data_IF_424685201325
#
_entry.id   IF_424685201325
#
_cell.length_a   1.000
_cell.length_b   1.000
_cell.length_c   1.000
_cell.angle_alpha   90.00
_cell.angle_beta   90.00
_cell.angle_gamma   90.00
#
_symmetry.space_group_name_H-M   'P 1'
#
loop_
_entity.id
_entity.type
_entity.pdbx_description
1 polymer ?
#
# COMPACT_ATOMS: atom_id res chain seq x y z
N UNK A 1 -17.87 24.00 -2.61
CA UNK A 1 -16.44 23.65 -3.63
C UNK A 1 -15.62 22.21 -2.87
N UNK A 2 -16.04 21.12 -3.02
CA UNK A 2 -15.75 20.28 -1.86
C UNK A 2 -14.68 19.97 -1.69
N UNK A 3 -14.24 19.91 -0.14
CA UNK A 3 -14.09 18.58 0.94
C UNK A 3 -13.06 17.86 0.43
N UNK A 4 -11.79 17.96 0.49
CA UNK A 4 -10.97 17.21 1.16
C UNK A 4 -11.02 16.68 2.27
N UNK A 5 -11.81 15.55 2.31
CA UNK A 5 -11.56 14.15 3.36
C UNK A 5 -10.59 14.00 3.96
N UNK A 6 -9.81 14.42 4.99
CA UNK A 6 -9.91 13.31 5.48
C UNK A 6 -10.25 12.05 5.89
N UNK A 7 -10.22 10.91 5.85
CA UNK A 7 -11.31 9.87 5.69
C UNK A 7 -11.04 8.94 7.13
N UNK A 8 -12.16 9.62 8.14
CA UNK A 8 -12.69 9.23 8.85
C UNK A 8 -13.66 8.25 8.32
N UNK A 9 -13.65 7.16 8.25
CA UNK A 9 -13.71 5.74 7.82
C UNK A 9 -15.08 5.48 9.21
N UNK A 10 -16.50 6.51 8.50
CA UNK A 10 -17.29 6.32 9.80
C UNK A 10 -17.74 4.82 9.28
N UNK A 11 -17.76 3.40 9.73
CA UNK A 11 -18.12 2.28 8.76
C UNK A 11 -19.36 1.85 9.10
N UNK A 12 -20.18 2.29 8.53
CA UNK A 12 -21.58 1.33 8.23
C UNK A 12 -21.49 -0.28 8.97
N UNK A 13 -21.69 -0.70 9.67
CA UNK A 13 -21.54 -1.98 9.91
C UNK A 13 -22.79 -2.38 8.77
N UNK A 14 -22.03 -3.25 7.79
CA UNK A 14 -22.80 -3.90 6.72
C UNK A 14 -21.98 -5.15 7.02
N UNK A 15 -22.49 -6.06 7.34
CA UNK A 15 -22.22 -7.37 7.30
C UNK A 15 -21.11 -8.54 6.16
N UNK A 16 -20.54 -8.66 5.90
CA UNK A 16 -19.75 -9.28 4.86
C UNK A 16 -19.55 -10.67 5.19
N UNK A 17 -19.91 -11.34 4.63
CA UNK A 17 -19.92 -13.16 4.51
C UNK A 17 -18.64 -12.83 3.06
N UNK A 18 -17.04 -12.99 3.53
CA UNK A 18 -16.16 -13.13 2.90
C UNK A 18 -15.46 -14.68 2.85
N UNK A 19 -16.23 -15.18 1.38
CA UNK A 19 -16.18 -16.60 0.69
C UNK A 19 -14.96 -17.39 1.06
N UNK A 20 -14.25 -17.06 2.02
CA UNK A 20 -12.64 -17.61 1.78
C UNK A 20 -12.40 -18.30 3.33
N UNK A 21 -12.82 -17.88 4.30
CA UNK A 21 -12.58 -17.89 6.00
C UNK A 21 -14.23 -18.51 6.10
N UNK A 22 -15.29 -18.55 5.51
CA UNK A 22 -16.58 -19.10 5.97
C UNK A 22 -16.62 -20.29 5.90
N UNK A 23 -15.48 -21.34 5.13
CA UNK A 23 -15.42 -22.94 5.32
C UNK A 23 -15.26 -23.33 6.75
N UNK A 24 -14.13 -22.90 7.35
CA UNK A 24 -13.83 -22.92 8.79
C UNK A 24 -14.87 -22.09 9.84
N UNK A 25 -15.88 -21.24 9.50
CA UNK A 25 -16.80 -20.68 9.99
C UNK A 25 -17.84 -21.78 10.28
N UNK A 26 -18.23 -22.22 9.43
CA UNK A 26 -19.32 -23.36 9.16
C UNK A 26 -18.69 -24.71 9.81
N UNK A 27 -17.66 -25.13 9.64
CA UNK A 27 -16.59 -26.04 10.51
C UNK A 27 -17.48 -25.45 11.83
N UNK A 28 -16.62 -24.78 12.98
CA UNK A 28 -16.83 -24.37 14.17
C UNK A 28 -18.26 -23.92 14.68
N UNK A 29 -18.79 -23.59 13.75
CA UNK A 29 -20.70 -23.52 14.02
C UNK A 29 -21.29 -25.23 14.23
N UNK A 30 -20.61 -25.76 12.79
CA UNK A 30 -21.28 -27.79 13.45
C UNK A 30 -20.74 -28.19 14.39
N UNK A 31 -19.79 -27.73 14.76
CA UNK A 31 -18.93 -28.18 16.36
C UNK A 31 -20.01 -27.54 17.28
N UNK A 32 -21.45 -26.60 17.10
CA UNK A 32 -21.84 -25.75 18.29
C UNK A 32 -23.38 -26.48 17.90
N UNK A 33 -23.50 -27.10 17.47
CA UNK A 33 -24.32 -28.06 17.07
C UNK A 33 -24.79 -29.20 18.23
N UNK A 34 -25.70 -28.74 18.84
CA UNK A 34 -26.11 -30.49 19.65
C UNK A 34 -25.92 -31.64 18.66
N UNK A 35 -25.01 -32.52 18.86
CA UNK A 35 -25.25 -33.52 18.62
C UNK A 35 -26.68 -34.25 18.39
N UNK A 36 -27.33 -34.40 17.55
CA UNK A 36 -28.41 -35.21 17.72
C UNK A 36 -28.31 -36.63 18.23
N UNK A 37 -28.76 -36.83 19.11
CA UNK A 37 -28.39 -38.40 20.23
C UNK A 37 -29.55 -38.90 19.10
N UNK A 38 -30.02 -40.32 18.87
CA UNK A 38 -30.51 -40.93 18.37
C UNK A 38 -31.22 -41.49 19.32
N UNK A 39 -32.40 -40.82 20.05
CA UNK A 39 -33.76 -41.93 20.25
C UNK A 39 -34.76 -40.97 20.14
N UNK A 40 -35.73 -42.22 19.52
CA UNK A 40 -37.11 -42.64 19.38
C UNK A 40 -38.18 -41.03 19.23
N UNK A 41 -38.77 -41.32 17.74
CA UNK A 41 -40.31 -41.54 17.62
C UNK A 41 -41.47 -40.70 18.29
N UNK A 42 -41.64 -39.50 17.32
CA UNK A 42 -42.82 -39.14 17.49
C UNK A 42 -43.31 -38.54 16.03
N UNK A 43 -44.24 -38.54 15.33
CA UNK A 43 -45.15 -38.07 14.53
C UNK A 43 -45.49 -36.69 14.94
N UNK A 44 -44.97 -35.49 13.99
CA UNK A 44 -46.00 -34.43 13.69
C UNK A 44 -45.33 -33.36 12.81
N UNK A 45 -45.44 -33.96 11.70
CA UNK A 45 -45.51 -33.03 10.40
C UNK A 45 -45.66 -31.63 10.32
N UNK A 46 -45.37 -30.56 10.74
CA UNK A 46 -44.99 -29.72 10.44
C UNK A 46 -43.54 -28.96 9.51
N UNK A 47 -44.13 -29.51 7.97
CA UNK A 47 -43.26 -28.97 7.46
C UNK A 47 -43.17 -27.34 7.31
N UNK A 48 -42.21 -26.54 8.44
CA UNK A 48 -41.51 -25.40 7.75
C UNK A 48 -40.99 -25.63 7.07
N UNK A 49 -41.37 -25.03 5.43
CA UNK A 49 -40.74 -24.61 4.00
C UNK A 49 -39.70 -23.31 4.80
N UNK A 50 -38.48 -23.98 5.05
CA UNK A 50 -37.34 -23.36 4.76
C UNK A 50 -37.56 -22.78 3.49
N UNK A 51 -37.44 -21.05 3.21
CA UNK A 51 -37.27 -20.52 2.29
C UNK A 51 -36.09 -20.94 1.40
N UNK A 52 -36.17 -21.35 0.34
CA UNK A 52 -35.52 -22.14 -0.13
C UNK A 52 -34.57 -20.61 -0.92
N UNK A 53 -33.20 -20.66 0.06
CA UNK A 53 -32.03 -19.85 0.01
C UNK A 53 -31.50 -20.35 -1.95
N UNK A 54 -32.05 -19.97 -2.75
CA UNK A 54 -31.35 -20.30 -4.23
C UNK A 54 -31.91 -18.82 -4.67
N UNK A 55 -30.63 -18.33 -5.24
CA UNK A 55 -30.13 -17.01 -6.04
C UNK A 55 -29.51 -16.00 -5.44
N UNK A 56 -28.86 -15.80 -4.38
CA UNK A 56 -27.72 -14.94 -4.60
C UNK A 56 -26.93 -15.28 -5.64
N UNK A 57 -26.87 -14.54 -6.58
CA UNK A 57 -25.78 -14.39 -7.41
C UNK A 57 -24.91 -14.27 -7.11
N UNK A 58 -23.74 -15.07 -6.99
CA UNK A 58 -22.61 -15.18 -6.40
C UNK A 58 -21.50 -13.71 -6.70
N UNK A 59 -21.30 -12.56 -6.00
CA UNK A 59 -21.08 -12.04 -6.98
C UNK A 59 -19.47 -11.72 -7.11
N UNK A 60 -18.83 -12.14 -7.89
CA UNK A 60 -17.70 -12.38 -8.11
C UNK A 60 -17.09 -11.24 -9.14
N UNK A 61 -15.65 -11.05 -8.37
CA UNK A 61 -15.12 -9.42 -8.43
C UNK A 61 -13.73 -10.25 -9.44
N UNK A 62 -13.79 -9.50 -10.96
CA UNK A 62 -12.57 -10.41 -11.66
C UNK A 62 -11.38 -9.58 -11.37
N UNK A 63 -10.21 -10.36 -11.93
CA UNK A 63 -9.24 -9.47 -11.44
C UNK A 63 -8.70 -7.97 -12.58
N UNK A 64 -9.47 -8.66 -13.65
CA UNK A 64 -9.58 -7.28 -14.90
C UNK A 64 -9.69 -5.55 -14.62
N UNK A 65 -11.09 -5.88 -13.78
CA UNK A 65 -11.76 -4.85 -12.76
C UNK A 65 -11.13 -4.49 -11.68
N UNK A 66 -10.23 -4.76 -10.57
CA UNK A 66 -9.27 -4.78 -9.94
C UNK A 66 -8.12 -3.76 -10.15
N UNK A 67 -7.64 -4.33 -11.25
CA UNK A 67 -6.93 -3.97 -12.27
C UNK A 67 -7.24 -2.22 -12.53
N UNK A 68 -8.52 -2.12 -13.48
CA UNK A 68 -8.63 -1.16 -14.10
C UNK A 68 -9.03 -0.46 -13.54
N UNK A 69 -9.57 -0.84 -12.06
CA UNK A 69 -9.92 0.46 -11.08
C UNK A 69 -8.79 1.14 -10.14
N UNK A 70 -7.75 0.32 -10.37
CA UNK A 70 -5.99 0.83 -9.63
C UNK A 70 -5.68 1.43 -10.34
N UNK A 71 -5.51 0.86 -12.20
CA UNK A 71 -4.91 1.98 -13.45
C UNK A 71 -5.68 3.32 -13.33
N UNK A 72 -7.19 3.44 -12.63
CA UNK A 72 -7.88 4.78 -12.65
C UNK A 72 -7.65 5.60 -11.45
N UNK A 73 -6.90 5.30 -10.50
CA UNK A 73 -6.90 5.35 -9.29
C UNK A 73 -5.28 6.65 -9.45
N UNK A 74 -4.96 7.63 -8.46
CA UNK A 74 -3.70 8.03 -8.69
C UNK A 74 -2.74 7.58 -7.64
N UNK A 75 -3.19 6.76 -6.95
CA UNK A 75 -2.18 6.07 -6.38
C UNK A 75 -1.42 4.76 -6.88
N UNK A 76 -2.93 3.90 -7.61
CA UNK A 76 -2.04 2.98 -8.24
C UNK A 76 -1.59 3.34 -9.68
N UNK A 77 -1.30 5.02 -10.22
CA UNK A 77 -0.44 4.61 -11.60
C UNK A 77 0.76 5.19 -10.58
N UNK A 78 0.64 5.88 -9.47
CA UNK A 78 1.95 6.03 -8.97
C UNK A 78 2.85 4.81 -8.88
N UNK A 79 2.38 3.93 -7.94
CA UNK A 79 2.77 2.52 -7.19
C UNK A 79 3.30 1.56 -8.94
N UNK A 80 2.20 1.78 -9.81
CA UNK A 80 2.18 1.08 -11.23
C UNK A 80 4.02 1.69 -12.05
N UNK A 81 4.30 2.73 -11.90
CA UNK A 81 5.02 3.61 -12.37
C UNK A 81 6.01 3.31 -11.36
N UNK A 82 6.29 3.05 -10.16
CA UNK A 82 7.04 2.88 -9.62
C UNK A 82 8.00 1.40 -9.61
N UNK A 83 6.79 -0.01 -10.05
CA UNK A 83 7.42 -0.88 -10.26
C UNK A 83 8.15 -0.78 -11.53
N UNK A 84 7.14 -0.55 -12.64
CA UNK A 84 8.13 -0.55 -13.66
C UNK A 84 9.44 0.17 -13.71
N UNK A 85 9.48 1.40 -13.58
CA UNK A 85 10.69 2.40 -13.18
C UNK A 85 11.48 1.15 -12.65
N UNK A 86 11.46 0.90 -11.82
CA UNK A 86 12.58 -0.18 -10.85
C UNK A 86 12.80 -1.47 -11.40
N UNK A 87 11.83 -2.52 -11.91
CA UNK A 87 12.39 -2.76 -12.97
C UNK A 87 13.08 -3.02 -14.10
N UNK A 88 12.57 -1.74 -15.48
CA UNK A 88 13.78 -1.05 -16.07
C UNK A 88 15.26 -1.22 -15.49
N UNK A 89 15.38 -0.27 -14.48
CA UNK A 89 16.46 0.19 -13.98
C UNK A 89 17.68 -1.12 -13.67
N UNK A 90 16.47 -2.65 -12.88
CA UNK A 90 17.69 -4.06 -12.72
C UNK A 90 17.37 -4.62 -14.22
N UNK A 91 16.54 -4.58 -15.23
CA UNK A 91 17.15 -4.77 -16.50
C UNK A 91 18.89 -3.80 -16.67
N UNK A 92 18.13 -2.91 -16.93
CA UNK A 92 19.34 -2.08 -17.15
C UNK A 92 20.76 -2.52 -16.61
N UNK A 93 20.89 -2.87 -15.55
CA UNK A 93 22.13 -3.28 -14.12
C UNK A 93 22.33 -4.56 -14.90
N UNK A 94 21.35 -5.69 -15.34
CA UNK A 94 21.89 -6.65 -16.05
C UNK A 94 22.26 -6.92 -17.30
N UNK A 95 21.78 -5.75 -18.08
CA UNK A 95 22.58 -5.81 -19.38
C UNK A 95 23.26 -5.24 -18.84
N UNK A 96 23.88 -4.35 -18.63
CA UNK A 96 25.18 -3.38 -18.27
C UNK A 96 26.49 -4.50 -17.99
N UNK A 97 25.58 -5.24 -16.81
CA UNK A 97 27.22 -6.24 -15.94
C UNK A 97 27.21 -7.21 -17.33
N UNK A 98 26.61 -7.87 -18.21
CA UNK A 98 26.64 -8.93 -19.58
C UNK A 98 27.38 -8.25 -20.43
N UNK A 99 27.06 -6.36 -20.93
CA UNK A 99 27.87 -6.35 -22.33
C UNK A 99 28.86 -5.31 -22.26
N UNK A 100 29.68 -5.40 -20.38
CA UNK A 100 31.23 -4.98 -20.51
C UNK A 100 31.80 -5.82 -21.60
N UNK A 101 32.58 -4.71 -22.42
CA UNK A 101 33.14 -4.99 -23.14
C UNK A 101 34.44 -5.99 -22.63
N UNK A 102 35.00 -6.66 -22.44
CA UNK A 102 36.43 -6.89 -22.55
C UNK A 102 37.40 -6.29 -23.35
N UNK A 103 37.78 -5.42 -23.24
CA UNK A 103 39.12 -4.77 -23.66
C UNK A 103 39.17 -4.72 -25.03
N UNK A 104 38.53 -5.21 -26.58
CA UNK A 104 38.68 -6.03 -27.63
C UNK A 104 38.52 -5.22 -28.52
N UNK A 105 37.77 -3.70 -28.42
CA UNK A 105 37.41 -2.78 -29.58
C UNK A 105 38.45 -1.39 -29.63
N UNK A 106 39.56 -1.90 -29.92
CA UNK A 106 40.28 -1.05 -30.51
C UNK A 106 39.57 -0.12 -31.61
N UNK A 107 39.68 1.64 -31.40
CA UNK A 107 39.27 2.40 -31.86
C UNK A 107 39.81 2.70 -33.50
N UNK A 108 38.70 1.76 -34.05
CA UNK A 108 39.18 2.10 -36.04
C UNK A 108 37.77 1.93 -36.58
N UNK A 109 37.78 2.52 -37.92
CA UNK A 109 36.78 3.17 -38.86
C UNK A 109 35.40 2.61 -39.19
N UNK A 110 34.40 3.47 -38.69
CA UNK A 110 33.29 2.75 -37.91
C UNK A 110 32.63 2.44 -39.05
N UNK A 111 32.36 2.51 -40.37
CA UNK A 111 31.81 2.73 -41.83
C UNK A 111 31.98 1.08 -42.72
N UNK A 112 33.12 0.64 -42.48
CA UNK A 112 33.38 -0.60 -43.04
C UNK A 112 33.29 -1.85 -41.91
N UNK A 113 33.00 -1.59 -40.64
CA UNK A 113 32.97 -2.44 -39.62
C UNK A 113 31.25 -3.42 -39.61
N UNK A 114 30.40 -2.12 -40.13
CA UNK A 114 29.07 -2.97 -39.15
C UNK A 114 29.14 -4.35 -40.57
N UNK A 115 29.15 -4.35 -41.81
CA UNK A 115 28.86 -5.38 -42.35
C UNK A 115 30.02 -6.56 -42.45
N UNK A 116 31.18 -5.99 -42.47
CA UNK A 116 32.22 -7.48 -41.61
C UNK A 116 31.95 -8.22 -40.23
N UNK A 117 31.47 -6.87 -39.02
CA UNK A 117 30.67 -7.76 -37.76
C UNK A 117 29.51 -8.06 -37.85
N UNK A 118 28.62 -8.22 -39.07
CA UNK A 118 27.46 -8.90 -38.95
C UNK A 118 27.79 -10.55 -39.68
N UNK A 119 28.42 -10.76 -40.16
CA UNK A 119 29.29 -11.85 -40.72
C UNK A 119 30.21 -12.60 -40.23
N UNK A 120 31.32 -11.71 -39.30
CA UNK A 120 32.30 -12.72 -38.69
C UNK A 120 32.10 -12.20 -37.20
N UNK A 121 31.05 -11.14 -36.58
CA UNK A 121 31.34 -11.84 -34.84
C UNK A 121 29.57 -10.96 -34.53
N UNK A 122 28.70 -12.06 -34.76
CA UNK A 122 27.05 -11.41 -34.03
C UNK A 122 27.18 -11.00 -32.96
N UNK A 123 28.10 -11.21 -31.91
CA UNK A 123 27.53 -10.97 -30.37
C UNK A 123 28.51 -9.93 -30.23
N UNK A 124 29.02 -8.99 -31.19
CA UNK A 124 29.37 -7.52 -31.01
C UNK A 124 27.91 -7.05 -31.62
N UNK A 125 27.44 -7.25 -32.58
CA UNK A 125 26.14 -6.21 -33.22
C UNK A 125 25.15 -7.13 -32.17
N UNK A 126 24.92 -7.75 -31.45
CA UNK A 126 24.11 -8.27 -30.14
C UNK A 126 24.54 -7.13 -29.03
N UNK A 127 26.32 -6.74 -28.67
CA UNK A 127 26.66 -6.12 -27.50
C UNK A 127 26.05 -4.11 -28.25
N UNK A 128 25.87 -4.11 -29.46
CA UNK A 128 25.24 -2.59 -30.11
C UNK A 128 23.59 -2.51 -29.91
N UNK A 129 23.14 -3.13 -30.25
CA UNK A 129 21.82 -3.51 -29.99
C UNK A 129 21.59 -3.21 -28.51
N UNK A 130 22.12 -4.42 -27.45
CA UNK A 130 22.05 -3.61 -26.40
C UNK A 130 21.89 -2.25 -25.80
N UNK A 131 23.40 -1.89 -26.15
CA UNK A 131 23.83 -0.52 -25.60
C UNK A 131 22.52 0.37 -26.27
N UNK A 132 22.45 0.20 -27.63
CA UNK A 132 21.46 1.66 -27.72
C UNK A 132 20.05 0.84 -27.17
N UNK A 133 19.66 -0.02 -26.96
CA UNK A 133 18.57 -0.81 -25.95
C UNK A 133 18.55 -0.15 -24.43
N UNK A 134 19.81 -0.31 -24.01
CA UNK A 134 20.03 0.60 -22.65
C UNK A 134 19.53 2.14 -22.45
N UNK A 135 20.60 2.80 -24.00
CA UNK A 135 20.09 4.27 -23.58
C UNK A 135 18.48 4.59 -23.33
N UNK A 136 17.65 3.90 -24.70
CA UNK A 136 16.56 4.17 -24.63
C UNK A 136 15.74 3.58 -22.84
N UNK A 137 15.91 2.40 -22.50
CA UNK A 137 15.30 2.47 -21.20
C UNK A 137 15.92 3.32 -20.26
N UNK A 138 16.84 3.64 -19.79
CA UNK A 138 17.60 5.05 -19.24
C UNK A 138 16.60 5.84 -19.53
N UNK A 139 16.38 5.93 -20.94
CA UNK A 139 15.39 7.33 -21.13
C UNK A 139 13.99 7.45 -20.30
N UNK A 140 13.64 6.14 -20.92
CA UNK A 140 12.21 5.81 -20.40
C UNK A 140 12.13 5.82 -18.95
N UNK A 141 13.10 5.12 -17.80
CA UNK A 141 13.18 5.38 -16.52
C UNK A 141 13.32 6.74 -16.06
N UNK A 142 13.92 7.74 -16.49
CA UNK A 142 14.25 9.10 -16.31
C UNK A 142 12.82 9.75 -16.50
N UNK A 143 11.78 9.66 -17.71
CA UNK A 143 10.94 10.33 -17.78
C UNK A 143 9.84 9.36 -16.92
N UNK A 144 9.62 8.36 -16.41
CA UNK A 144 9.03 7.86 -15.40
C UNK A 144 9.20 7.95 -13.98
N UNK A 145 10.18 8.32 -13.69
CA UNK A 145 10.78 9.12 -12.65
C UNK A 145 10.10 10.47 -12.57
N UNK A 146 9.98 11.54 -13.62
CA UNK A 146 9.72 12.65 -14.27
C UNK A 146 7.94 12.36 -13.53
N UNK A 147 7.28 11.56 -14.28
CA UNK A 147 5.98 11.27 -14.36
C UNK A 147 5.54 11.00 -13.50
N UNK A 148 6.18 10.11 -12.05
CA UNK A 148 5.81 10.36 -10.88
C UNK A 148 5.34 11.51 -9.71
N UNK A 149 6.50 12.41 -10.04
CA UNK A 149 7.07 14.14 -9.56
C UNK A 149 5.55 14.53 -10.21
N UNK A 150 5.13 14.87 -11.62
CA UNK A 150 4.16 15.40 -12.35
C UNK A 150 3.00 14.92 -11.48
N UNK A 151 2.60 13.44 -11.02
CA UNK A 151 1.25 13.06 -10.37
C UNK A 151 1.52 13.47 -9.08
N UNK A 152 2.41 13.98 -8.27
CA UNK A 152 2.54 14.73 -6.64
C UNK A 152 1.93 16.11 -6.93
N UNK A 153 2.47 16.50 -7.95
CA UNK A 153 3.11 18.26 -8.36
C UNK A 153 1.21 18.76 -7.72
N UNK A 154 1.49 19.76 -7.10
CA UNK A 154 -0.24 20.54 -7.27
C UNK A 154 -0.77 20.84 -5.78
N UNK A 155 -0.22 20.01 -4.93
CA UNK A 155 -0.90 19.86 -3.48
C UNK A 155 -0.28 20.93 -2.59
N UNK A 156 1.16 21.93 -3.03
CA UNK A 156 1.50 22.42 -2.20
C UNK A 156 0.77 23.92 -1.83
N UNK A 157 0.08 24.21 -2.63
CA UNK A 157 -0.73 25.67 -2.58
C UNK A 157 -2.15 25.36 -1.37
N UNK A 158 -2.69 24.44 -1.37
CA UNK A 158 -3.73 23.91 -0.91
C UNK A 158 -3.24 23.46 0.78
N UNK A 159 -2.31 22.76 0.55
CA UNK A 159 -1.32 22.05 2.01
C UNK A 159 -1.09 23.39 2.84
N UNK A 160 -0.18 24.32 2.22
CA UNK A 160 0.18 25.55 2.58
C UNK A 160 -0.55 26.47 2.65
N UNK A 161 -2.44 26.85 2.23
CA UNK A 161 -3.28 27.45 2.85
C UNK A 161 -3.70 26.51 4.21
N UNK A 162 -4.28 25.50 3.88
CA UNK A 162 -4.62 25.10 5.18
C UNK A 162 -3.97 24.61 6.25
N UNK A 163 -2.15 24.88 6.26
CA UNK A 163 -1.59 25.14 7.31
C UNK A 163 -1.44 26.43 8.06
N UNK A 164 -1.82 27.35 6.96
CA UNK A 164 -2.17 29.17 7.38
C UNK A 164 -3.29 29.44 8.42
N UNK A 165 -4.16 28.54 7.62
CA UNK A 165 -5.09 28.25 8.66
C UNK A 165 -5.15 28.05 10.38
N UNK A 166 -4.58 26.54 10.34
CA UNK A 166 -4.37 25.93 11.53
C UNK A 166 -3.34 27.02 12.47
N UNK A 167 -2.07 27.97 11.49
CA UNK A 167 -1.59 28.48 12.78
C UNK A 167 -2.49 30.42 13.08
N UNK A 168 -3.42 30.59 11.97
CA UNK A 168 -4.21 31.20 12.30
C UNK A 168 -5.38 31.18 13.66
N UNK A 169 -5.61 29.59 13.62
CA UNK A 169 -6.55 29.07 14.40
C UNK A 169 -5.80 29.39 15.86
N UNK A 170 -4.18 28.85 15.94
CA UNK A 170 -3.62 29.12 17.16
C UNK A 170 -3.47 30.05 17.68
N UNK A 171 -3.02 30.73 16.80
CA UNK A 171 -2.72 32.86 17.39
C UNK A 171 -4.04 33.54 18.27
N UNK A 172 -5.65 32.61 17.59
CA UNK A 172 -6.88 33.38 17.68
C UNK A 172 -7.05 32.68 19.13
N UNK A 173 -6.65 31.33 19.43
CA UNK A 173 -7.28 30.92 20.78
C UNK A 173 -5.60 31.33 21.67
N UNK A 174 -4.88 32.03 21.45
CA UNK A 174 -4.05 32.43 22.45
C UNK A 174 -4.17 32.22 24.10
N UNK A 175 -5.15 32.01 24.78
CA UNK A 175 -5.81 32.37 25.52
C UNK A 175 -5.44 30.76 26.37
N UNK A 176 -5.42 29.97 25.47
CA UNK A 176 -5.45 28.20 26.13
C UNK A 176 -4.57 27.30 25.32
N UNK A 177 -3.29 27.81 25.07
CA UNK A 177 -2.38 26.99 24.21
C UNK A 177 -1.82 26.27 25.36
N UNK A 178 -2.68 24.80 25.60
CA UNK A 178 -2.21 23.90 26.23
C UNK A 178 -1.31 23.13 24.88
N UNK A 179 0.08 22.51 25.29
CA UNK A 179 0.48 21.27 24.60
C UNK A 179 -0.88 20.21 23.67
N UNK A 180 -1.45 19.96 24.49
CA UNK A 180 -2.16 19.11 23.73
C UNK A 180 -3.27 20.18 22.71
N UNK A 181 -3.62 21.00 22.99
CA UNK A 181 -4.01 21.62 22.05
C UNK A 181 -3.29 22.24 20.59
N UNK A 182 -2.00 22.57 21.03
CA UNK A 182 -1.48 22.09 19.11
C UNK A 182 -0.63 21.16 18.86
N UNK A 183 -1.06 20.20 19.83
CA UNK A 183 -0.59 19.07 19.05
C UNK A 183 -2.14 18.20 18.40
N UNK A 184 -3.34 19.16 18.50
CA UNK A 184 -4.17 18.48 17.84
C UNK A 184 -4.66 19.44 17.13
N UNK A 185 -3.66 20.22 17.00
CA UNK A 185 -4.50 21.68 15.41
C UNK A 185 -3.26 21.45 14.95
N UNK A 186 -2.07 20.94 15.28
CA UNK A 186 -0.53 20.79 14.52
C UNK A 186 -0.44 19.48 14.21
N UNK A 187 -0.58 18.72 13.37
CA UNK A 187 -0.33 17.22 13.28
C UNK A 187 0.60 17.48 12.81
N UNK A 188 1.67 16.72 13.34
CA UNK A 188 3.47 16.83 13.23
C UNK A 188 3.37 15.95 11.58
N UNK A 189 2.34 14.96 10.99
CA UNK A 189 2.09 14.38 9.87
C UNK A 189 2.00 15.44 8.52
N UNK A 190 1.15 16.47 9.08
CA UNK A 190 0.50 17.52 8.15
C UNK A 190 2.10 18.71 7.72
N UNK A 191 2.93 19.13 9.05
CA UNK A 191 3.97 19.95 8.76
C UNK A 191 4.60 18.71 7.71
N UNK A 192 5.43 18.12 8.11
CA UNK A 192 6.13 16.93 7.66
C UNK A 192 5.35 16.76 5.66
N UNK A 193 4.24 16.58 5.41
CA UNK A 193 4.23 16.17 4.07
C UNK A 193 3.79 17.78 3.54
N UNK A 194 3.59 18.72 4.03
CA UNK A 194 4.15 20.12 3.25
C UNK A 194 5.29 20.40 3.05
N UNK A 195 6.24 20.15 4.26
CA UNK A 195 7.58 20.64 3.97
C UNK A 195 8.16 19.40 2.71
N UNK A 196 8.17 18.22 2.77
CA UNK A 196 8.15 16.97 1.67
C UNK A 196 7.75 17.68 0.29
N UNK A 197 6.40 18.05 0.46
CA UNK A 197 5.83 18.50 -1.33
C UNK A 197 6.28 19.58 -1.87
N UNK A 198 6.81 20.52 -0.88
CA UNK A 198 7.56 21.94 -1.08
C UNK A 198 8.76 21.37 -2.23
N UNK A 199 9.60 20.60 -0.91
CA UNK A 199 10.55 20.04 -1.40
C UNK A 199 10.34 18.97 -3.00
N UNK A 200 9.67 18.23 -2.97
CA UNK A 200 8.97 17.70 -4.25
C UNK A 200 9.25 18.52 -5.33
N UNK A 201 8.52 19.69 -5.41
CA UNK A 201 7.45 20.55 -6.29
C UNK A 201 9.08 21.28 -7.13
N UNK A 202 9.51 22.04 -5.68
CA UNK A 202 10.69 22.40 -6.09
C UNK A 202 11.98 21.47 -6.80
N UNK A 203 12.01 20.46 -6.96
CA UNK A 203 13.05 19.57 -7.65
C UNK A 203 12.52 19.36 -9.03
N UNK A 204 11.16 19.60 -9.16
CA UNK A 204 10.65 19.21 -10.55
C UNK A 204 10.53 20.15 -11.26
N UNK A 205 10.31 21.64 -10.73
CA UNK A 205 10.64 23.10 -11.57
C UNK A 205 11.82 23.20 -11.69
N UNK A 206 13.05 22.38 -10.60
CA UNK A 206 14.22 22.70 -11.79
C UNK A 206 14.40 21.88 -12.48
N UNK A 207 13.88 20.64 -13.18
CA UNK A 207 13.96 20.02 -13.72
C UNK A 207 13.10 20.49 -15.44
N UNK A 208 12.49 21.19 -15.03
CA UNK A 208 11.38 21.69 -16.28
C UNK A 208 12.75 23.39 -16.39
N UNK A 209 13.55 23.22 -15.94
CA UNK A 209 14.09 24.70 -16.04
C UNK A 209 13.68 25.88 -15.59
N UNK A 210 12.55 25.95 -14.73
CA UNK A 210 12.14 27.17 -14.28
C UNK A 210 13.06 27.74 -13.41
N UNK A 211 13.76 27.10 -12.47
CA UNK A 211 15.31 27.93 -12.33
C UNK A 211 16.42 27.12 -12.50
N UNK A 212 17.71 27.24 -12.42
CA UNK A 212 18.77 26.82 -12.48
C UNK A 212 19.76 26.56 -11.54
N UNK A 213 19.95 27.20 -10.52
CA UNK A 213 20.67 27.25 -9.47
C UNK A 213 21.15 26.16 -8.92
N UNK A 214 22.63 25.25 -9.01
CA UNK A 214 22.91 23.74 -9.06
C UNK A 214 22.94 23.50 -7.47
N UNK A 215 23.43 24.70 -6.87
CA UNK A 215 23.94 24.77 -5.01
C UNK A 215 22.25 24.36 -4.42
N UNK A 216 21.28 25.53 -4.74
CA UNK A 216 20.19 25.30 -4.88
C UNK A 216 19.44 23.49 -4.45
N UNK A 217 19.65 23.31 -5.73
CA UNK A 217 19.41 21.95 -6.39
C UNK A 217 20.14 21.30 -5.43
N UNK A 218 20.88 21.13 -5.05
CA UNK A 218 21.87 20.23 -4.54
C UNK A 218 21.37 20.26 -2.71
N UNK A 219 20.76 21.20 -2.43
CA UNK A 219 20.49 21.27 -0.93
C UNK A 219 18.72 21.16 -0.63
N UNK A 220 18.23 21.25 -1.84
CA UNK A 220 16.67 21.03 -1.97
C UNK A 220 16.73 19.73 -1.99
N UNK A 221 17.40 18.61 -3.37
CA UNK A 221 17.19 17.48 -2.77
C UNK A 221 17.67 16.73 -1.30
N UNK A 222 18.65 16.90 -0.82
CA UNK A 222 19.00 16.90 0.38
C UNK A 222 17.85 16.60 0.98
N UNK A 223 17.27 17.81 1.16
CA UNK A 223 16.11 18.53 2.42
C UNK A 223 14.76 17.55 2.01
N UNK A 224 14.84 17.10 0.60
CA UNK A 224 13.53 16.12 -0.21
C UNK A 224 13.75 14.80 0.33
N UNK A 225 14.99 14.36 0.63
CA UNK A 225 15.38 12.90 1.16
C UNK A 225 14.85 12.42 2.26
N UNK A 226 15.40 13.70 3.18
CA UNK A 226 15.55 14.41 4.77
C UNK A 226 13.96 14.21 5.03
N UNK A 227 13.10 15.06 4.30
CA UNK A 227 11.75 15.18 4.74
C UNK A 227 11.03 13.70 4.25
N UNK A 228 11.18 12.73 3.55
CA UNK A 228 10.88 11.64 3.25
C UNK A 228 11.27 10.86 4.31
N UNK A 229 12.58 10.63 4.62
CA UNK A 229 12.89 9.78 5.55
C UNK A 229 12.14 10.19 7.23
N UNK A 230 11.78 10.82 7.32
CA UNK A 230 10.92 11.50 8.56
C UNK A 230 9.78 11.04 8.34
N UNK A 231 8.69 10.91 6.79
CA UNK A 231 7.98 10.81 6.63
C UNK A 231 7.35 9.10 6.64
N UNK A 232 8.78 8.38 6.16
CA UNK A 232 8.47 6.38 6.74
C UNK A 232 8.96 6.48 8.35
N UNK A 233 9.39 6.99 8.97
CA UNK A 233 9.64 6.83 10.34
C UNK A 233 8.27 7.25 11.18
N UNK A 234 7.89 8.45 11.27
CA UNK A 234 6.20 8.53 11.54
C UNK A 234 5.67 7.94 10.80
N UNK A 235 5.38 7.37 9.57
CA UNK A 235 4.36 6.40 9.42
C UNK A 235 4.14 5.20 9.71
N UNK A 236 6.11 4.88 10.59
CA UNK A 236 6.18 3.18 11.17
C UNK A 236 5.50 3.57 12.24
N UNK A 237 6.02 4.56 13.16
CA UNK A 237 5.47 4.76 14.41
C UNK A 237 3.84 4.69 14.74
N UNK A 238 3.44 5.19 13.86
CA UNK A 238 1.85 5.53 13.84
C UNK A 238 1.38 3.77 13.02
N UNK A 239 1.91 3.28 12.55
CA UNK A 239 1.13 1.94 11.98
C UNK A 239 1.63 1.00 13.28
N UNK A 240 2.59 0.95 13.82
CA UNK A 240 2.82 0.08 14.94
C UNK A 240 1.81 0.32 15.97
N UNK A 241 1.71 1.22 16.32
CA UNK A 241 0.72 2.16 17.34
C UNK A 241 -0.17 1.34 17.04
N UNK A 242 -1.27 1.54 15.70
CA UNK A 242 -2.43 1.13 15.38
C UNK A 242 -2.20 -0.65 15.29
N UNK A 243 -1.20 -0.51 15.12
CA UNK A 243 -1.16 -2.27 15.61
C UNK A 243 -1.34 -3.23 16.47
N UNK A 244 -0.60 -2.40 17.61
CA UNK A 244 -0.51 -2.93 19.03
C UNK A 244 -2.22 -2.49 19.39
N UNK A 245 -3.17 -0.96 19.13
CA UNK A 245 -4.10 -1.07 19.73
C UNK A 245 -5.37 -1.95 18.37
N UNK A 246 -5.03 -2.94 17.73
CA UNK A 246 -5.37 -3.92 16.93
C UNK A 246 -5.28 -5.41 18.07
N UNK A 247 -4.22 -5.00 18.00
CA UNK A 247 -4.39 -6.85 19.20
C UNK A 247 -4.25 -6.44 20.29
N UNK A 248 -4.78 -5.30 20.99
CA UNK A 248 -5.77 -5.00 22.17
C UNK A 248 -6.95 -5.23 22.22
N UNK A 249 -7.79 -4.85 20.69
CA UNK A 249 -8.87 -4.74 20.72
C UNK A 249 -9.22 -6.75 20.32
N UNK A 250 -8.53 -7.01 19.61
CA UNK A 250 -8.53 -8.71 19.28
C UNK A 250 -8.54 -9.14 20.44
N UNK A 251 -7.55 -8.65 21.25
CA UNK A 251 -7.69 -9.93 23.03
C UNK A 251 -9.21 -9.30 23.86
N UNK A 252 -9.74 -8.32 23.59
CA UNK A 252 -10.92 -8.25 24.10
C UNK A 252 -11.87 -8.85 23.40
N UNK A 253 -12.11 -9.04 22.26
CA UNK A 253 -13.01 -9.54 21.87
C UNK A 253 -12.93 -10.99 22.08
N UNK A 254 -11.72 -11.38 21.71
CA UNK A 254 -11.82 -13.03 22.18
C UNK A 254 -11.90 -13.91 23.48
N UNK A 255 -11.97 -12.31 24.49
CA UNK A 255 -12.16 -12.53 26.07
C UNK A 255 -13.54 -12.81 25.68
N UNK A 256 -14.15 -11.97 25.16
CA UNK A 256 -15.68 -11.74 24.91
C UNK A 256 -16.56 -12.80 24.28
N UNK A 257 -15.74 -13.78 23.24
CA UNK A 257 -16.16 -14.71 22.72
C UNK A 257 -15.67 -15.79 23.71
N UNK A 258 -14.80 -16.02 24.14
CA UNK A 258 -14.60 -16.90 25.63
C UNK A 258 -16.20 -16.91 26.46
N UNK A 259 -15.95 -15.51 27.26
CA UNK A 259 -17.24 -15.81 28.58
C UNK A 259 -18.75 -15.62 27.86
N UNK A 260 -18.68 -15.17 26.41
CA UNK A 260 -20.31 -16.10 26.09
C UNK A 260 -20.32 -17.42 25.48
N UNK A 261 -18.93 -18.35 25.27
CA UNK A 261 -19.12 -19.50 25.32
C UNK A 261 -19.18 -20.12 26.85
N UNK A 262 -18.31 -20.31 27.81
CA UNK A 262 -18.84 -20.26 28.77
C UNK A 262 -20.11 -19.66 29.38
N UNK A 263 -20.59 -18.77 29.20
CA UNK A 263 -22.16 -18.42 29.84
C UNK A 263 -22.94 -19.19 28.72
N UNK A 264 -23.04 -19.26 27.37
CA UNK A 264 -23.87 -20.73 26.92
C UNK A 264 -24.14 -22.12 27.59
N UNK A 265 -22.74 -22.15 27.82
CA UNK A 265 -22.31 -23.54 28.51
C UNK A 265 -23.61 -23.89 29.74
N UNK A 266 -23.19 -22.92 30.62
CA UNK A 266 -24.01 -22.32 31.87
C UNK A 266 -25.83 -22.55 31.43
N UNK A 267 -25.88 -21.87 30.57
CA UNK A 267 -27.73 -21.47 29.92
C UNK A 267 -28.09 -22.78 29.62
N UNK A 268 -27.22 -23.66 28.55
CA UNK A 268 -27.88 -24.65 28.40
C UNK A 268 -28.42 -26.00 29.31
N UNK A 269 -27.26 -25.80 30.07
CA UNK A 269 -28.15 -25.90 31.22
C UNK A 269 -29.57 -26.02 32.27
N UNK A 270 -30.32 -24.67 31.16
CA UNK A 270 -31.37 -23.67 31.92
C UNK A 270 -32.09 -23.20 30.63
N UNK A 271 -31.52 -23.94 29.64
CA UNK A 271 -33.30 -23.95 28.83
C UNK A 271 -33.45 -22.63 27.89
N UNK A 272 -31.97 -21.16 27.95
CA UNK A 272 -32.72 -20.34 27.12
C UNK A 272 -31.81 -19.66 25.88
N UNK A 273 -32.73 -20.04 25.15
CA UNK A 273 -32.10 -19.74 23.13
C UNK A 273 -31.54 -18.03 22.96
N UNK A 274 -31.28 -17.31 23.91
CA UNK A 274 -31.35 -15.69 23.88
C UNK A 274 -30.18 -15.19 23.21
N UNK A 275 -28.65 -15.99 22.61
CA UNK A 275 -27.71 -15.40 22.86
C UNK A 275 -27.06 -15.61 21.24
N UNK A 276 -27.66 -16.00 20.16
CA UNK A 276 -27.37 -16.62 19.00
C UNK A 276 -26.64 -15.67 18.18
N UNK A 277 -27.49 -14.27 17.77
CA UNK A 277 -27.47 -13.12 16.70
C UNK A 277 -26.11 -12.31 17.75
N UNK A 278 -26.12 -12.08 18.81
CA UNK A 278 -24.66 -11.15 19.10
C UNK A 278 -23.32 -11.95 18.57
N UNK A 279 -23.12 -12.99 19.02
CA UNK A 279 -22.57 -14.21 18.47
C UNK A 279 -21.65 -14.03 16.92
N UNK A 280 -22.44 -13.99 15.91
CA UNK A 280 -22.23 -13.78 14.97
C UNK A 280 -21.24 -12.29 14.74
N UNK A 281 -21.60 -11.08 15.02
CA UNK A 281 -21.21 -9.92 15.05
C UNK A 281 -19.96 -10.09 15.55
N UNK A 282 -19.87 -10.28 16.61
CA UNK A 282 -18.05 -10.48 17.58
C UNK A 282 -17.20 -11.42 16.61
N UNK A 283 -17.55 -12.59 15.76
CA UNK A 283 -16.93 -12.84 14.92
C UNK A 283 -16.82 -11.73 13.51
N UNK A 284 -17.96 -11.68 13.02
CA UNK A 284 -17.81 -10.60 11.64
C UNK A 284 -16.52 -9.15 12.39
N UNK A 285 -16.64 -8.55 13.17
CA UNK A 285 -15.38 -7.56 14.00
C UNK A 285 -14.47 -8.27 14.11
N UNK A 286 -14.12 -9.64 14.69
CA UNK A 286 -12.71 -10.28 15.04
C UNK A 286 -12.03 -10.24 13.36
N UNK A 287 -12.79 -10.70 12.39
CA UNK A 287 -12.79 -10.81 10.79
C UNK A 287 -12.00 -9.78 10.30
N UNK A 288 -12.90 -8.77 10.99
CA UNK A 288 -12.35 -7.17 10.25
C UNK A 288 -11.45 -7.08 10.68
N UNK A 289 -11.00 -7.16 11.73
CA UNK A 289 -9.47 -6.84 12.49
C UNK A 289 -8.72 -7.74 12.29
N UNK A 290 -8.54 -8.64 12.00
CA UNK A 290 -7.32 -9.90 11.43
C UNK A 290 -7.12 -9.00 9.67
N UNK A 291 -8.03 -8.81 9.06
CA UNK A 291 -7.93 -7.94 7.92
C UNK A 291 -7.22 -7.00 7.95
N UNK A 292 -7.42 -5.77 8.78
CA UNK A 292 -6.92 -5.00 9.24
C UNK A 292 -5.39 -4.96 9.60
N UNK A 293 -5.34 -5.91 10.27
CA UNK A 293 -3.88 -6.45 10.82
C UNK A 293 -3.10 -6.99 9.93
N UNK A 294 -3.38 -7.42 9.01
CA UNK A 294 -2.80 -8.00 7.57
C UNK A 294 -2.51 -6.81 6.76
N UNK A 295 -2.97 -5.65 6.72
CA UNK A 295 -3.37 -4.38 5.59
C UNK A 295 -2.45 -3.63 6.73
N UNK A 296 -1.83 -3.64 7.60
CA UNK A 296 -1.11 -2.73 8.58
C UNK A 296 0.45 -3.47 8.73
N UNK A 297 0.66 -5.15 8.85
CA UNK A 297 1.58 -5.43 8.32
C UNK A 297 1.94 -4.97 6.87
N UNK A 298 1.38 -5.53 5.49
CA UNK A 298 2.12 -4.97 4.28
C UNK A 298 2.10 -3.79 3.96
N UNK A 299 1.86 -2.35 5.09
CA UNK A 299 2.49 -1.21 4.83
C UNK A 299 3.65 -1.35 5.77
N UNK A 300 3.54 -1.49 6.78
CA UNK A 300 4.89 -2.23 7.92
C UNK A 300 6.02 -2.02 6.92
N UNK A 301 5.62 -3.68 6.33
CA UNK A 301 6.77 -4.24 5.66
C UNK A 301 6.98 -3.50 4.34
N UNK A 302 6.43 -2.91 3.81
CA UNK A 302 6.57 -2.09 2.73
C UNK A 302 7.34 -0.57 3.20
N UNK A 303 6.88 0.13 4.22
CA UNK A 303 7.67 1.18 4.90
C UNK A 303 9.37 1.11 5.27
N UNK A 304 9.26 -0.21 6.05
CA UNK A 304 10.88 -0.95 5.53
C UNK A 304 11.74 -0.94 4.63
N UNK A 305 11.15 -1.38 4.07
CA UNK A 305 11.99 -1.75 2.15
C UNK A 305 11.98 -0.21 2.19
N UNK A 306 11.17 0.91 2.05
CA UNK A 306 10.91 2.67 2.06
C UNK A 306 12.07 2.72 2.75
N UNK A 307 12.45 2.81 3.86
CA UNK A 307 13.51 3.12 4.98
C UNK A 307 14.89 2.31 4.96
N UNK A 308 14.73 1.06 4.37
CA UNK A 308 16.10 0.89 3.90
C UNK A 308 16.85 1.58 2.70
N UNK A 309 15.64 1.63 1.72
CA UNK A 309 16.09 2.31 0.12
C UNK A 309 16.57 3.73 0.20
N UNK A 310 15.70 4.55 1.33
CA UNK A 310 15.90 6.36 1.38
C UNK A 310 16.75 6.35 2.08
N UNK A 311 17.44 5.05 3.20
CA UNK A 311 18.66 5.19 4.17
C UNK A 311 20.25 4.90 3.12
N UNK A 312 20.00 4.43 2.22
CA UNK A 312 21.38 4.37 1.25
C UNK A 312 21.68 5.62 0.88
N UNK A 313 20.39 6.21 0.14
CA UNK A 313 20.60 7.79 -0.62
C UNK A 313 20.97 8.31 0.59
N UNK A 314 20.48 8.61 1.97
CA UNK A 314 20.38 9.53 3.10
C UNK A 314 22.01 9.61 3.40
N UNK A 315 22.70 8.54 3.60
CA UNK A 315 23.84 8.34 4.40
C UNK A 315 25.10 8.51 3.13
N UNK A 316 24.20 8.33 1.53
CA UNK A 316 25.25 8.51 0.53
C UNK A 316 26.24 7.22 0.57
N UNK A 317 26.03 6.07 0.55
CA UNK A 317 26.50 4.81 0.54
C UNK A 317 26.89 4.31 -0.48
N UNK A 318 25.88 4.37 -1.53
CA UNK A 318 26.38 4.59 -3.00
C UNK A 318 28.46 4.86 -3.15
N UNK A 319 28.31 6.06 -2.67
CA UNK A 319 29.71 6.84 -2.98
C UNK A 319 30.75 5.59 -2.12
N UNK A 320 30.57 4.93 -0.85
CA UNK A 320 31.41 4.24 -0.23
C UNK A 320 31.82 2.92 -1.15
N UNK A 321 30.60 2.82 -2.07
CA UNK A 321 31.02 0.99 -2.60
C UNK A 321 30.58 -0.25 -1.93
N UNK A 322 30.16 0.87 -0.39
CA UNK A 322 29.67 -0.50 0.12
C UNK A 322 29.08 -1.68 0.10
N UNK A 323 28.21 -0.99 -0.16
CA UNK A 323 26.44 -1.62 -1.27
C UNK A 323 26.50 -2.38 -2.44
N UNK A 324 26.31 -3.39 -2.68
CA UNK A 324 26.45 -4.08 -4.24
C UNK A 324 25.06 -3.12 -5.57
N UNK A 325 25.35 -2.80 -6.30
CA UNK A 325 24.78 -2.28 -7.24
C UNK A 325 23.44 -2.73 -7.54
N UNK A 326 22.10 -2.16 -7.48
CA UNK A 326 21.28 -2.59 -7.45
C UNK A 326 20.41 -2.94 -6.46
N UNK A 327 21.07 -2.77 -5.20
CA UNK A 327 20.48 -3.03 -3.39
C UNK A 327 19.15 -2.09 -3.75
N UNK A 328 19.49 -0.95 -4.03
CA UNK A 328 18.70 0.37 -4.10
C UNK A 328 17.45 -0.34 -5.00
N UNK A 329 17.14 -1.06 -6.58
CA UNK A 329 16.05 -1.47 -7.20
C UNK A 329 15.21 -1.95 -6.72
N UNK A 330 16.58 -2.97 -5.90
CA UNK A 330 15.40 -4.54 -5.39
C UNK A 330 14.51 -3.95 -4.38
N UNK A 331 15.33 -3.12 -3.42
CA UNK A 331 14.76 -2.84 -2.56
C UNK A 331 13.75 -1.76 -2.80
N UNK A 332 13.43 -0.96 -3.51
CA UNK A 332 12.65 -0.20 -4.51
C UNK A 332 11.53 -0.92 -4.93
N UNK A 333 11.79 -1.68 -6.16
CA UNK A 333 10.90 -2.71 -6.41
C UNK A 333 9.88 -3.63 -5.46
N UNK A 334 10.55 -4.09 -4.40
CA UNK A 334 9.96 -4.79 -2.89
C UNK A 334 9.05 -3.96 -2.71
N UNK A 335 9.35 -2.77 -2.21
CA UNK A 335 8.51 -2.30 -1.80
C UNK A 335 7.05 -1.59 -3.00
N UNK A 336 7.79 -1.20 -3.80
CA UNK A 336 6.30 -1.25 -4.87
C UNK A 336 5.87 -2.73 -4.94
N UNK A 337 6.35 -3.39 -5.39
CA UNK A 337 5.32 -5.09 -4.95
C UNK A 337 4.21 -4.68 -3.64
N UNK A 338 4.68 -4.87 -2.78
CA UNK A 338 4.39 -4.77 -1.93
C UNK A 338 3.15 -3.53 -1.51
N UNK A 339 2.97 -2.13 -1.85
CA UNK A 339 2.23 -1.33 -1.90
C UNK A 339 1.34 -1.50 -2.51
N UNK A 340 1.30 -2.17 -4.05
CA UNK A 340 0.63 -2.52 -4.94
C UNK A 340 -0.58 -3.36 -4.30
N UNK A 341 0.23 -5.19 -4.15
CA UNK A 341 -0.45 -5.68 -3.28
C UNK A 341 -1.56 -5.43 -2.42
N UNK A 342 -1.00 -4.29 -1.32
CA UNK A 342 -1.80 -3.80 -0.38
C UNK A 342 -3.13 -2.83 -1.36
N UNK A 343 -2.87 -2.36 -1.93
CA UNK A 343 -3.77 -1.99 -3.09
C UNK A 343 -4.85 -2.28 -3.85
N UNK A 344 -4.17 -3.70 -4.34
CA UNK A 344 -4.69 -4.92 -4.69
C UNK A 344 -5.86 -5.08 -3.74
N UNK A 345 -5.95 -5.70 -2.63
CA UNK A 345 -6.41 -5.86 -1.45
C UNK A 345 -8.03 -5.21 -1.03
N UNK A 346 -7.36 -3.76 -0.58
CA UNK A 346 -8.07 -2.79 -0.61
C UNK A 346 -9.45 -2.64 -1.88
N UNK A 347 -8.76 -2.66 -3.26
CA UNK A 347 -9.23 -2.37 -4.17
C UNK A 347 -10.92 -3.58 -4.71
N UNK A 348 -10.26 -4.49 -4.37
CA UNK A 348 -11.06 -5.65 -4.28
C UNK A 348 -12.01 -5.34 -3.05
N UNK A 349 -12.04 -4.83 -1.72
CA UNK A 349 -13.07 -4.71 -1.10
C UNK A 349 -14.06 -3.39 -1.20
N UNK A 350 -13.20 -2.88 -1.81
CA UNK A 350 -14.09 -1.54 -2.74
C UNK A 350 -15.30 -1.87 -3.63
N UNK A 351 -14.96 -2.72 -4.91
CA UNK A 351 -15.68 -3.13 -5.48
C UNK A 351 -16.62 -4.25 -4.89
N UNK A 352 -16.22 -5.22 -4.28
CA UNK A 352 -17.30 -5.99 -3.99
C UNK A 352 -17.98 -5.14 -2.81
N UNK A 353 -17.78 -3.97 -2.15
CA UNK A 353 -18.83 -3.45 -1.10
C UNK A 353 -20.25 -2.35 -1.95
N UNK A 354 -18.88 -2.25 -3.15
CA UNK A 354 -20.26 -1.24 -4.08
C UNK A 354 -21.30 -2.42 -4.93
N UNK A 355 -20.65 -3.58 -5.81
CA UNK A 355 -21.33 -4.36 -6.34
C UNK A 355 -22.73 -4.53 -5.31
N UNK A 356 -22.18 -5.34 -3.80
CA UNK A 356 -23.03 -5.56 -2.84
C UNK A 356 -24.30 -4.03 -2.74
N UNK A 357 -23.99 -3.21 -2.92
CA UNK A 357 -25.00 -1.72 -2.66
C UNK A 357 -26.00 -1.36 -3.63
N UNK A 358 -25.52 -1.69 -5.50
CA UNK A 358 -26.31 -1.68 -6.04
C UNK A 358 -27.26 -2.73 -6.62
N UNK A 359 -26.94 -3.68 -5.79
CA UNK A 359 -28.19 -4.99 -5.55
C UNK A 359 -29.41 -4.46 -4.25
#
# INVERSE_FOLDING_TARGET
>A
MDSYGTGNYQYHNTYHNISGDSDNFVEELKILSPRKDESNNNNNSNNVTIPNVKDMTKITVTNLEILQYLLNSLSGKDKFAKIVKYTLDLIILFIEKESKPKSYISKSNVNNIVMNLLVNKPRLLIIFFLQKFVKTLSYISSQLSTYRYILRFGNSPFLTWDFIKAIKKLYTNRKHLSLQSINETFKINDLINLYYTICDELVLLHKFKVWSNPYFYERISRHQVLSWQYDIVLSLINNLSQLNTNQQKEFELNLLIKIKREAINFQISNNNKLFYNDTIDIYAQLNDLKRQKKVIHLEISKLIFDFMANSIDFFKVYDAKIIPKGTYGVLSLVSGLIGFYKLWINAKDDIYSSKQKSE
#
